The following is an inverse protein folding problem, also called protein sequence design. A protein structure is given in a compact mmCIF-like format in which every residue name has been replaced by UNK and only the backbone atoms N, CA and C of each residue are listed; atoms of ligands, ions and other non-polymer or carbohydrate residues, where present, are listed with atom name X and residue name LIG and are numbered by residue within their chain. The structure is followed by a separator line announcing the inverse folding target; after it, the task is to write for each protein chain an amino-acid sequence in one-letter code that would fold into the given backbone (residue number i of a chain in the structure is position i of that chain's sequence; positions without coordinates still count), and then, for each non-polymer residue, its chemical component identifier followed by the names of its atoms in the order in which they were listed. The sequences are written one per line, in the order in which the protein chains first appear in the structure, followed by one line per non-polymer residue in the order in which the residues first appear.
data_IF_828551450487
#
_entry.id   IF_828551450487
#
_cell.length_a   1.000
_cell.length_b   1.000
_cell.length_c   1.000
_cell.angle_alpha   90.00
_cell.angle_beta   90.00
_cell.angle_gamma   90.00
#
_symmetry.space_group_name_H-M   'P 1'
#
loop_
_entity.id
_entity.type
_entity.pdbx_description
1 polymer ?
#
# COMPACT_ATOMS: atom_id res chain seq x y z
N UNK A 1 10.28 -23.97 9.12
CA UNK A 1 9.25 -22.94 8.55
C UNK A 1 10.33 -22.07 7.49
N UNK A 2 9.57 -22.46 6.01
CA UNK A 2 10.39 -20.94 5.20
C UNK A 2 9.77 -19.63 5.75
N UNK A 3 10.78 -18.98 5.48
CA UNK A 3 10.72 -17.42 6.06
C UNK A 3 10.51 -16.46 4.80
N UNK A 4 8.89 -15.70 4.88
CA UNK A 4 8.99 -14.99 3.70
C UNK A 4 9.37 -14.24 2.98
N UNK A 5 10.04 -14.10 1.71
CA UNK A 5 11.01 -12.26 1.69
C UNK A 5 10.17 -11.54 0.74
N UNK A 6 10.07 -10.62 1.30
CA UNK A 6 9.30 -9.34 0.22
C UNK A 6 10.75 -8.69 -0.26
N UNK A 7 9.32 -7.77 -1.33
CA UNK A 7 10.56 -6.89 -2.03
C UNK A 7 9.26 -5.25 -1.71
N UNK A 8 9.80 -4.50 -1.44
CA UNK A 8 9.60 -3.01 -1.52
C UNK A 8 9.22 -2.57 -2.39
N UNK A 9 7.82 -1.83 -2.99
CA UNK A 9 7.23 -0.86 -3.85
C UNK A 9 8.18 -0.53 -4.79
N UNK A 10 8.78 0.13 -3.93
CA UNK A 10 9.86 1.28 -4.20
C UNK A 10 11.16 0.63 -5.00
N UNK A 11 11.21 -0.25 -4.68
CA UNK A 11 12.69 -1.35 -5.70
C UNK A 11 11.93 -1.83 -6.66
N UNK A 12 10.41 -1.54 -7.36
CA UNK A 12 9.80 -1.97 -8.98
C UNK A 12 10.07 -0.89 -9.53
N UNK A 13 9.79 -1.10 -10.78
CA UNK A 13 9.49 0.06 -11.84
C UNK A 13 8.26 1.30 -11.12
N UNK A 14 8.47 2.58 -11.24
CA UNK A 14 7.36 3.18 -10.85
C UNK A 14 6.36 3.18 -12.08
N UNK A 15 6.47 3.20 -13.42
CA UNK A 15 5.01 3.22 -14.57
C UNK A 15 3.98 1.39 -14.42
N UNK A 16 5.00 0.44 -13.38
CA UNK A 16 4.02 -1.02 -13.44
C UNK A 16 2.52 -0.16 -12.80
N UNK A 17 1.61 -1.14 -13.10
CA UNK A 17 -0.03 -1.14 -12.49
C UNK A 17 0.73 -2.13 -11.84
N UNK A 18 -0.34 -2.22 -10.49
CA UNK A 18 -0.38 -3.39 -9.76
C UNK A 18 -0.06 -4.97 -10.34
N UNK A 19 -0.85 -5.73 -10.93
CA UNK A 19 -0.60 -6.76 -11.74
C UNK A 19 0.86 -6.77 -12.51
N UNK A 20 1.11 -6.08 -13.24
CA UNK A 20 2.64 -6.07 -13.47
C UNK A 20 3.57 -6.52 -12.23
N UNK A 21 3.25 -5.14 -11.54
CA UNK A 21 4.47 -4.93 -10.16
C UNK A 21 4.34 -6.62 -9.54
N UNK A 22 3.12 -7.23 -9.06
CA UNK A 22 3.20 -8.38 -8.66
C UNK A 22 3.86 -9.68 -9.19
N UNK A 23 3.48 -9.64 -10.91
CA UNK A 23 4.12 -10.78 -11.60
C UNK A 23 5.28 -10.50 -11.59
N UNK A 24 6.15 -9.15 -11.87
CA UNK A 24 7.89 -9.07 -11.51
C UNK A 24 8.18 -9.75 -10.16
N UNK A 25 7.15 -9.40 -9.17
CA UNK A 25 7.80 -10.14 -8.13
C UNK A 25 7.85 -11.52 -7.56
N UNK A 26 6.84 -12.09 -8.63
CA UNK A 26 6.46 -13.39 -8.87
C UNK A 26 8.03 -13.95 -9.66
N UNK A 27 8.50 -13.16 -10.80
CA UNK A 27 9.25 -13.57 -11.86
C UNK A 27 10.73 -13.81 -10.64
N UNK A 28 10.75 -12.35 -9.97
CA UNK A 28 11.97 -12.46 -9.36
C UNK A 28 12.30 -13.71 -8.33
N UNK A 29 11.21 -14.33 -7.83
CA UNK A 29 10.84 -15.58 -6.48
C UNK A 29 10.96 -14.76 -5.38
N UNK A 30 9.99 -13.09 -5.08
CA UNK A 30 9.48 -13.01 -3.91
C UNK A 30 8.42 -13.70 -3.51
N UNK A 31 7.97 -13.39 -2.40
CA UNK A 31 6.64 -14.13 -1.85
C UNK A 31 5.86 -12.89 -1.49
N UNK A 32 6.16 -11.65 -1.61
CA UNK A 32 5.27 -10.41 -1.50
C UNK A 32 5.31 -9.56 -1.80
N UNK A 33 4.71 -8.11 -2.05
CA UNK A 33 4.99 -6.90 -2.00
C UNK A 33 4.75 -6.18 -0.88
N UNK A 34 5.15 -5.09 -0.37
CA UNK A 34 5.07 -4.42 1.10
C UNK A 34 4.54 -3.22 0.06
N UNK A 35 2.92 -3.04 0.11
CA UNK A 35 2.96 -1.19 -0.56
C UNK A 35 3.42 0.05 -0.09
N UNK A 36 3.50 0.93 -0.19
CA UNK A 36 3.99 2.40 -0.13
C UNK A 36 2.44 3.39 -0.18
N UNK A 37 2.69 3.98 0.82
CA UNK A 37 1.79 5.08 0.91
C UNK A 37 2.31 6.37 1.37
N UNK A 38 3.21 7.02 0.84
CA UNK A 38 4.22 8.43 1.19
C UNK A 38 3.89 9.45 1.17
N UNK A 39 4.91 10.01 1.20
CA UNK A 39 4.50 11.76 1.25
C UNK A 39 3.82 12.25 0.15
N UNK A 40 3.97 11.40 -1.29
CA UNK A 40 3.42 12.15 -2.88
C UNK A 40 2.24 11.67 -2.79
N UNK A 41 1.44 12.98 -3.18
CA UNK A 41 0.24 12.99 -3.29
C UNK A 41 -0.15 11.85 -4.89
N UNK A 42 0.59 11.43 -5.36
CA UNK A 42 0.42 10.39 -6.54
C UNK A 42 0.36 8.75 -5.57
N UNK A 43 0.68 8.56 -4.43
CA UNK A 43 0.59 7.53 -3.35
C UNK A 43 -0.64 7.82 -2.27
N UNK A 44 -0.59 8.81 -1.81
CA UNK A 44 -1.35 9.58 -1.10
C UNK A 44 -2.84 9.03 -1.87
N UNK A 45 -3.44 9.49 -2.44
CA UNK A 45 -4.52 9.31 -3.70
C UNK A 45 -5.30 7.83 -3.70
N UNK A 46 -4.35 6.98 -3.07
CA UNK A 46 -4.74 5.80 -2.93
C UNK A 46 -5.64 5.62 -2.29
N UNK A 47 -5.54 6.29 -0.78
CA UNK A 47 -6.60 6.53 0.29
C UNK A 47 -8.07 6.59 -0.23
N UNK A 48 -8.18 7.02 -1.30
CA UNK A 48 -9.31 7.69 -2.48
C UNK A 48 -9.95 6.77 -3.54
N UNK A 49 -8.83 5.19 -3.49
CA UNK A 49 -9.64 4.52 -4.45
C UNK A 49 -10.53 3.81 -4.04
N UNK A 50 -12.10 4.09 -5.22
CA UNK A 50 -12.81 3.79 -5.52
C UNK A 50 -12.72 2.14 -5.05
N UNK A 51 -13.82 1.10 -4.83
CA UNK A 51 -14.37 0.04 -4.20
C UNK A 51 -13.63 -0.92 -5.99
N UNK A 52 -13.96 -0.45 -6.84
CA UNK A 52 -13.49 -1.60 -8.10
C UNK A 52 -12.31 -1.00 -8.44
N UNK A 53 -11.10 -0.25 -8.16
CA UNK A 53 -10.25 -0.21 -7.96
C UNK A 53 -9.04 -1.16 -7.11
N UNK A 54 -9.99 -1.01 -5.81
CA UNK A 54 -9.49 -1.74 -4.85
C UNK A 54 -9.77 -2.96 -5.14
N UNK A 55 -10.91 -3.89 -5.56
CA UNK A 55 -11.10 -5.10 -6.36
C UNK A 55 -9.86 -5.37 -7.63
N UNK A 56 -9.57 -4.61 -8.42
CA UNK A 56 -8.85 -4.94 -9.11
C UNK A 56 -7.19 -5.02 -8.47
N UNK A 57 -7.02 -4.29 -7.63
CA UNK A 57 -5.82 -4.69 -6.82
C UNK A 57 -5.86 -6.17 -6.24
N UNK A 58 -7.51 -6.57 -5.41
CA UNK A 58 -7.42 -8.36 -4.73
C UNK A 58 -7.43 -9.32 -5.64
N UNK A 59 -8.07 -8.85 -6.92
CA UNK A 59 -7.78 -9.87 -8.46
C UNK A 59 -6.76 -10.16 -8.96
N UNK A 60 -5.97 -8.88 -8.89
CA UNK A 60 -4.38 -9.42 -9.14
C UNK A 60 -3.94 -10.21 -7.92
N UNK A 61 -4.12 -9.64 -6.56
CA UNK A 61 -2.82 -10.94 -5.90
C UNK A 61 -3.60 -12.09 -6.08
N UNK A 62 -5.00 -12.65 -6.23
CA UNK A 62 -5.29 -13.82 -6.35
C UNK A 62 -4.86 -14.26 -8.08
N UNK A 63 -4.64 -13.66 -9.09
CA UNK A 63 -4.14 -14.19 -10.11
C UNK A 63 -2.77 -14.46 -9.80
N UNK A 64 -1.68 -13.50 -9.44
CA UNK A 64 -0.38 -13.82 -9.39
C UNK A 64 -0.19 -14.83 -8.50
N UNK A 65 -0.77 -14.96 -6.87
CA UNK A 65 -0.42 -15.91 -5.86
C UNK A 65 0.49 -14.66 -4.75
N UNK A 66 1.01 -13.43 -5.14
CA UNK A 66 1.64 -12.47 -4.53
C UNK A 66 1.14 -11.63 -3.75
N UNK A 67 1.42 -11.98 -2.37
CA UNK A 67 0.53 -10.74 -1.24
C UNK A 67 0.57 -9.38 -0.96
N UNK A 68 -0.10 -9.07 -0.64
CA UNK A 68 0.60 -7.32 -0.32
C UNK A 68 -0.17 -7.31 1.66
N UNK A 69 1.04 -8.32 2.01
CA UNK A 69 0.37 -8.16 3.82
C UNK A 69 0.70 -7.02 4.19
N UNK A 70 1.57 -6.06 3.80
CA UNK A 70 2.01 -4.65 4.67
C UNK A 70 1.78 -3.75 3.84
N UNK A 71 1.65 -2.49 4.29
CA UNK A 71 1.66 -1.20 3.89
C UNK A 71 2.58 -0.25 4.65
N UNK A 72 3.53 0.05 4.11
CA UNK A 72 4.41 1.22 4.57
C UNK A 72 3.47 2.56 4.40
N UNK A 73 2.97 3.30 5.53
CA UNK A 73 2.53 4.47 5.84
C UNK A 73 3.48 5.43 5.95
N UNK A 74 4.05 5.35 5.36
CA UNK A 74 5.18 6.99 5.78
C UNK A 74 4.36 8.44 5.07
N UNK A 75 3.45 8.55 4.92
CA UNK A 75 2.53 9.86 4.50
C UNK A 75 2.35 10.71 6.08
N UNK A 76 2.65 9.65 7.15
CA UNK A 76 2.52 10.56 8.42
C UNK A 76 3.88 11.70 8.52
N UNK A 77 4.99 11.19 7.89
CA UNK A 77 6.13 12.34 8.20
C UNK A 77 5.37 13.81 7.57
N UNK A 78 4.71 13.90 6.44
CA UNK A 78 3.89 14.88 5.75
C UNK A 78 2.88 15.29 6.61
N UNK A 79 2.22 14.72 7.20
CA UNK A 79 1.05 14.68 8.19
C UNK A 79 1.00 14.23 9.19
N UNK A 80 2.01 14.71 10.55
CA UNK A 80 2.49 14.18 11.88
C UNK A 80 1.44 13.95 12.55
N UNK A 81 0.85 12.78 13.10
CA UNK A 81 -0.27 12.88 14.25
C UNK A 81 0.46 13.63 15.60
N UNK A 82 1.56 14.03 15.65
CA UNK A 82 1.99 14.84 16.98
C UNK A 82 1.87 16.05 16.55
N UNK A 83 1.11 17.15 15.37
CA UNK A 83 1.61 18.02 15.45
C UNK A 83 0.77 18.81 16.72
N UNK A 84 1.52 19.75 16.38
CA UNK A 84 0.64 20.91 17.14
C UNK A 84 -0.03 21.67 16.70
N UNK A 85 -0.29 21.58 15.21
CA UNK A 85 -1.22 22.22 14.43
C UNK A 85 -2.34 21.54 14.16
N UNK A 86 -3.84 21.86 14.73
CA UNK A 86 -4.81 21.20 14.95
C UNK A 86 -5.38 20.71 13.41
N UNK A 87 -5.24 21.37 12.45
CA UNK A 87 -5.18 20.98 10.99
C UNK A 87 -5.00 20.15 10.40
N UNK A 88 -3.23 19.84 11.14
CA UNK A 88 -2.66 18.56 10.28
C UNK A 88 -2.45 17.81 11.27
N UNK A 89 -2.95 17.76 12.35
CA UNK A 89 -3.13 16.37 13.09
C UNK A 89 -4.70 15.83 12.58
N UNK A 90 -5.47 17.03 12.65
CA UNK A 90 -6.84 16.39 12.41
C UNK A 90 -6.57 15.64 10.61
N UNK A 91 -5.67 16.28 9.98
CA UNK A 91 -5.90 15.70 8.95
C UNK A 91 -4.78 14.01 8.75
N UNK A 92 -4.49 14.36 9.87
CA UNK A 92 -3.40 12.71 10.11
C UNK A 92 -4.02 11.70 10.07
N UNK A 93 -5.39 12.33 11.39
CA UNK A 93 -6.21 11.26 11.70
C UNK A 93 -6.90 10.84 10.74
N UNK A 94 -7.53 11.70 9.76
CA UNK A 94 -8.25 11.37 8.57
C UNK A 94 -7.67 9.97 7.97
N UNK A 95 -6.69 10.61 7.54
CA UNK A 95 -5.72 9.43 6.56
C UNK A 95 -5.17 8.01 7.32
N UNK A 96 -4.99 7.92 8.54
CA UNK A 96 -4.54 6.73 9.08
C UNK A 96 -6.14 5.93 9.34
N UNK A 97 -7.52 6.50 9.07
CA UNK A 97 -8.68 6.05 9.38
C UNK A 97 -8.70 5.24 7.71
N UNK A 98 -8.44 6.07 7.01
CA UNK A 98 -8.63 5.76 5.49
C UNK A 98 -7.89 4.52 4.92
N UNK A 99 -6.37 4.56 5.63
CA UNK A 99 -5.62 3.57 5.31
C UNK A 99 -6.01 2.50 6.12
N UNK A 100 -6.43 1.95 7.09
CA UNK A 100 -6.76 0.98 8.10
C UNK A 100 -8.27 0.64 6.98
N UNK A 101 -9.03 1.30 6.26
CA UNK A 101 -10.05 0.99 5.58
C UNK A 101 -9.27 0.14 4.31
N UNK A 102 -8.67 0.74 3.71
CA UNK A 102 -7.85 0.27 2.57
C UNK A 102 -7.00 -1.42 3.03
N UNK A 103 -7.08 -1.14 4.40
CA UNK A 103 -6.29 -2.26 4.64
C UNK A 103 -6.97 -3.58 4.55
N UNK A 104 -8.44 -3.19 5.23
CA UNK A 104 -9.44 -4.23 5.55
C UNK A 104 -9.82 -4.69 4.04
N UNK A 105 -10.13 -3.20 3.13
CA UNK A 105 -10.65 -3.85 1.63
C UNK A 105 -9.74 -4.90 0.64
N UNK A 106 -7.94 -4.46 0.61
CA UNK A 106 -7.23 -4.86 -0.04
C UNK A 106 -6.68 -6.42 0.82
N UNK A 107 -7.36 -6.82 2.19
CA UNK A 107 -6.86 -7.92 2.87
C UNK A 107 -5.20 -7.85 3.49
N UNK A 108 -4.77 -6.78 3.45
CA UNK A 108 -3.24 -6.51 4.57
C UNK A 108 -3.62 -6.81 5.76
N UNK A 109 -2.16 -7.31 6.55
CA UNK A 109 -2.29 -7.74 7.70
C UNK A 109 -1.26 -6.76 8.97
N UNK A 110 -0.81 -5.54 8.50
CA UNK A 110 0.06 -5.16 9.14
C UNK A 110 0.57 -3.97 8.49
#
# INVERSE_FOLDING_TARGET
MARPIGIYEKATPKHFTWLERLNFAKELGFDFVEMSIDERDERLVRLDWSKEERLEIVKAIYETGIRIPSICFSGHRRYPMGSNDPVLEKKSLELMKKCIELAQDLGVRT
#
